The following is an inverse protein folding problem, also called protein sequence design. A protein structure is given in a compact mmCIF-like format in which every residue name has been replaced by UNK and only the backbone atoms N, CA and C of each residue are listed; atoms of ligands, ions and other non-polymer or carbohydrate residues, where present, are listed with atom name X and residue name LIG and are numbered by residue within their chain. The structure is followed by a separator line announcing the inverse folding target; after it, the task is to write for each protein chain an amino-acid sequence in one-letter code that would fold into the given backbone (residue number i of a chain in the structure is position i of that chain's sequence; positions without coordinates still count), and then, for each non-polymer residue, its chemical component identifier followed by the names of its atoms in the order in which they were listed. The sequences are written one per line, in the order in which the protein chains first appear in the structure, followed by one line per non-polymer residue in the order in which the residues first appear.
data_IF_873159352992
#
_entry.id   IF_873159352992
#
_cell.length_a   1.000
_cell.length_b   1.000
_cell.length_c   1.000
_cell.angle_alpha   90.00
_cell.angle_beta   90.00
_cell.angle_gamma   90.00
#
_symmetry.space_group_name_H-M   'P 1'
#
loop_
_entity.id
_entity.type
_entity.pdbx_description
1 polymer ?
#
# COMPACT_ATOMS: atom_id res chain seq x y z
N UNK A 1 -12.89 3.33 -5.33
CA UNK A 1 -12.15 2.58 -5.65
C UNK A 1 -11.06 3.86 -6.01
N UNK A 2 -10.02 3.75 -6.05
CA UNK A 2 -8.46 5.00 -6.32
C UNK A 2 -8.32 4.80 -7.73
N UNK A 3 -9.50 5.28 -8.84
CA UNK A 3 -9.62 5.08 -10.38
C UNK A 3 -8.66 6.36 -10.75
N UNK A 4 -8.42 7.59 -10.03
CA UNK A 4 -7.56 8.40 -10.81
C UNK A 4 -6.09 9.26 -10.22
N UNK A 5 -5.40 8.61 -9.20
CA UNK A 5 -4.40 8.45 -8.88
C UNK A 5 -3.25 7.12 -8.37
N UNK A 6 -2.13 7.18 -8.89
CA UNK A 6 -1.44 6.10 -8.19
C UNK A 6 -0.72 6.41 -7.02
N UNK A 7 -1.37 7.34 -6.39
CA UNK A 7 -1.18 7.51 -4.68
C UNK A 7 -1.49 6.03 -4.01
N UNK A 8 -0.76 5.53 -3.31
CA UNK A 8 -1.22 4.31 -2.60
C UNK A 8 -0.96 3.27 -3.22
N UNK A 9 -0.38 2.87 -4.56
CA UNK A 9 -0.32 1.90 -5.29
C UNK A 9 1.49 1.84 -4.84
N UNK A 10 2.18 0.37 -5.22
CA UNK A 10 3.56 0.11 -5.58
C UNK A 10 4.16 0.79 -6.40
N UNK A 11 3.63 0.99 -7.34
CA UNK A 11 4.25 2.01 -7.88
C UNK A 11 4.93 2.91 -7.81
N UNK A 12 4.12 4.03 -6.64
CA UNK A 12 4.25 4.91 -6.25
C UNK A 12 5.77 4.51 -5.07
N UNK A 13 5.89 3.63 -4.17
CA UNK A 13 6.81 3.17 -3.53
C UNK A 13 8.48 3.07 -4.38
N UNK A 14 7.94 1.97 -5.67
CA UNK A 14 9.02 2.23 -6.09
C UNK A 14 9.54 3.11 -7.06
N UNK A 15 8.73 4.32 -7.18
CA UNK A 15 9.29 5.54 -8.07
C UNK A 15 10.04 6.06 -6.74
N UNK A 16 9.57 6.46 -5.80
CA UNK A 16 10.21 6.73 -4.10
C UNK A 16 11.27 5.98 -3.72
N UNK A 17 11.51 4.89 -3.83
CA UNK A 17 12.46 4.18 -4.00
C UNK A 17 13.78 4.64 -4.74
N UNK A 18 13.51 4.52 -5.55
CA UNK A 18 14.86 5.39 -6.95
C UNK A 18 15.25 6.72 -6.78
N UNK A 19 14.23 7.64 -6.55
CA UNK A 19 14.72 8.87 -5.66
C UNK A 19 15.30 8.97 -4.40
N UNK A 20 15.37 8.06 -3.49
CA UNK A 20 15.60 7.94 -2.53
C UNK A 20 16.75 6.93 -2.52
N UNK A 21 17.33 6.62 -3.99
CA UNK A 21 18.49 5.44 -3.95
C UNK A 21 18.54 4.33 -3.08
N UNK A 22 17.41 3.48 -3.02
CA UNK A 22 17.28 2.59 -2.15
C UNK A 22 16.39 1.32 -2.49
N UNK A 23 16.74 0.13 -2.01
CA UNK A 23 15.95 -0.81 -2.95
C UNK A 23 13.96 -0.73 -2.48
N UNK A 24 13.40 -1.39 -3.06
CA UNK A 24 12.12 -1.70 -2.51
C UNK A 24 11.90 -2.09 -1.09
N UNK A 25 12.64 -3.16 -1.12
CA UNK A 25 12.86 -4.24 0.34
C UNK A 25 13.20 -3.45 1.42
N UNK A 26 13.95 -2.19 1.42
CA UNK A 26 14.84 -1.65 2.22
C UNK A 26 13.53 -0.78 2.45
N UNK A 27 12.83 -0.10 2.16
CA UNK A 27 12.03 1.18 2.57
C UNK A 27 11.01 0.60 3.72
N UNK A 28 10.49 -0.86 3.95
CA UNK A 28 9.89 -0.99 5.02
C UNK A 28 10.82 -0.61 6.48
N UNK A 29 11.92 -1.44 6.35
CA UNK A 29 12.89 -1.48 7.11
C UNK A 29 12.94 -0.07 7.82
N UNK A 30 13.82 0.95 7.23
CA UNK A 30 14.32 2.34 6.73
C UNK A 30 13.64 3.14 7.53
N UNK A 31 11.84 2.71 6.99
CA UNK A 31 10.50 3.60 7.70
C UNK A 31 10.28 3.50 9.10
N UNK A 32 11.33 2.13 9.48
CA UNK A 32 10.80 2.21 10.86
C UNK A 32 11.75 2.81 12.22
N UNK A 33 13.02 3.12 11.29
CA UNK A 33 13.95 3.94 12.00
C UNK A 33 13.82 5.61 12.14
N UNK A 34 12.49 5.75 11.38
CA UNK A 34 12.10 7.14 11.72
C UNK A 34 11.58 7.64 12.88
N UNK A 35 12.83 9.30 13.10
CA UNK A 35 12.46 9.98 14.43
C UNK A 35 11.34 11.06 14.18
N UNK A 36 11.51 11.54 12.92
CA UNK A 36 10.80 12.76 12.84
C UNK A 36 9.77 12.62 11.63
N UNK A 37 9.00 11.94 11.29
CA UNK A 37 8.53 11.68 10.07
C UNK A 37 8.26 13.63 8.79
N UNK A 38 8.17 13.09 8.10
CA UNK A 38 8.26 14.41 7.13
C UNK A 38 7.05 14.26 6.59
N UNK A 39 5.83 15.39 6.59
CA UNK A 39 4.77 15.30 6.07
C UNK A 39 4.73 15.36 4.72
N UNK A 40 3.77 14.44 3.92
CA UNK A 40 4.15 13.87 2.31
C UNK A 40 2.38 14.39 2.03
N UNK A 41 2.53 14.79 0.85
CA UNK A 41 1.24 14.82 -0.05
C UNK A 41 0.47 13.80 0.06
N UNK A 42 -0.48 13.54 0.42
CA UNK A 42 -1.55 12.13 0.12
C UNK A 42 -2.60 12.45 -0.85
N UNK A 43 -2.43 13.72 -1.64
CA UNK A 43 -3.40 14.26 -2.71
C UNK A 43 -2.96 13.23 -3.95
N UNK A 44 -1.75 13.78 -4.57
CA UNK A 44 -1.39 13.65 -5.83
C UNK A 44 -0.03 13.21 -5.53
N UNK A 45 0.38 11.67 -6.52
CA UNK A 45 1.54 11.19 -6.80
C UNK A 45 2.96 12.09 -7.53
N UNK A 46 2.86 13.04 -8.10
CA UNK A 46 3.24 14.20 -8.74
C UNK A 46 3.73 15.34 -7.68
N UNK A 47 2.97 16.18 -6.66
CA UNK A 47 3.44 16.62 -5.74
C UNK A 47 3.94 15.83 -4.35
N UNK A 48 3.81 14.55 -4.15
CA UNK A 48 4.25 13.81 -3.17
C UNK A 48 5.78 13.80 -3.57
N UNK A 49 6.11 13.42 -5.01
CA UNK A 49 7.35 12.97 -5.29
C UNK A 49 8.17 14.50 -5.67
N UNK A 50 7.58 16.00 -6.09
CA UNK A 50 8.17 16.73 -5.65
C UNK A 50 8.86 17.08 -4.20
N UNK A 51 8.18 16.86 -3.60
CA UNK A 51 8.28 17.12 -2.17
C UNK A 51 9.19 16.11 -1.16
N UNK A 52 9.40 15.13 -1.98
CA UNK A 52 10.18 14.22 -1.40
C UNK A 52 11.63 14.39 -1.86
N UNK A 53 11.82 15.14 -3.46
CA UNK A 53 13.15 15.29 -3.97
C UNK A 53 13.38 16.84 -3.26
N UNK A 54 12.77 17.56 -2.57
CA UNK A 54 12.60 18.99 -1.75
C UNK A 54 13.35 18.92 -0.25
N UNK A 55 12.65 17.46 0.08
CA UNK A 55 13.27 17.02 1.20
C UNK A 55 14.61 16.50 0.99
N UNK A 56 15.10 15.84 0.49
CA UNK A 56 16.79 15.04 -0.13
C UNK A 56 17.67 15.99 -0.13
N UNK A 57 16.66 17.57 -0.87
CA UNK A 57 18.15 18.62 -1.11
C UNK A 57 18.15 19.79 0.57
N UNK A 58 17.15 19.38 1.08
CA UNK A 58 17.33 20.10 2.43
C UNK A 58 17.99 18.92 3.10
N UNK A 59 18.48 17.78 3.27
CA UNK A 59 19.33 16.63 3.90
C UNK A 59 18.33 16.17 5.00
N UNK A 60 16.95 15.49 4.70
CA UNK A 60 16.47 15.02 5.66
C UNK A 60 16.70 13.62 5.75
N UNK A 61 16.80 12.75 6.69
CA UNK A 61 17.01 11.45 6.43
C UNK A 61 15.50 10.55 5.70
N UNK A 62 16.28 9.73 4.97
CA UNK A 62 15.29 8.92 4.37
C UNK A 62 14.54 7.89 4.71
N UNK A 63 14.83 7.76 6.04
CA UNK A 63 13.93 7.07 6.69
C UNK A 63 12.69 7.96 7.04
N UNK A 64 13.00 9.37 7.55
CA UNK A 64 12.12 10.00 7.89
C UNK A 64 10.54 10.51 6.54
N UNK A 65 11.89 10.79 5.66
CA UNK A 65 10.89 10.49 4.25
C UNK A 65 10.14 9.59 3.99
N UNK A 66 10.68 8.29 4.08
CA UNK A 66 9.97 6.86 3.68
C UNK A 66 8.57 7.02 5.08
N UNK A 67 8.92 7.29 6.44
CA UNK A 67 7.58 7.18 7.05
C UNK A 67 6.87 8.47 6.77
N UNK A 68 6.91 9.24 6.18
CA UNK A 68 5.94 10.55 5.65
C UNK A 68 4.88 9.76 4.14
N UNK A 69 6.20 9.17 3.61
CA UNK A 69 5.11 8.37 2.40
C UNK A 69 4.10 7.32 3.13
N UNK A 70 4.41 6.47 4.09
CA UNK A 70 3.96 5.73 4.46
C UNK A 70 2.71 6.30 5.46
N UNK A 71 3.02 7.22 5.68
CA UNK A 71 1.85 8.22 6.82
C UNK A 71 0.79 8.38 5.63
N UNK A 72 1.37 9.21 4.83
CA UNK A 72 0.65 9.42 3.58
C UNK A 72 -0.44 8.77 3.18
N UNK A 73 -0.13 7.62 2.44
CA UNK A 73 -1.01 6.29 2.26
C UNK A 73 -1.94 6.06 3.08
N UNK A 74 -1.67 5.69 4.43
CA UNK A 74 -2.15 5.24 5.15
C UNK A 74 -3.44 6.32 5.47
N UNK A 75 -3.37 7.63 5.51
CA UNK A 75 -4.07 8.64 5.80
C UNK A 75 -5.55 8.65 4.68
N UNK A 76 -4.63 8.52 3.14
CA UNK A 76 -5.19 8.46 2.01
C UNK A 76 -6.30 6.62 2.18
N UNK A 77 -5.54 6.05 2.34
CA UNK A 77 -6.61 4.34 2.51
C UNK A 77 -7.69 4.80 3.60
N UNK A 78 -7.11 5.03 4.88
CA UNK A 78 -8.59 5.59 5.46
C UNK A 78 -9.29 6.40 5.45
N UNK A 79 -9.40 7.77 4.62
CA UNK A 79 -10.02 8.69 3.94
C UNK A 79 -10.82 7.84 3.32
N UNK A 80 -10.31 6.41 2.53
CA UNK A 80 -11.28 5.98 1.47
C UNK A 80 -12.38 4.80 2.21
N UNK A 81 -12.01 4.40 3.31
CA UNK A 81 -12.20 3.45 3.89
C UNK A 81 -13.61 4.23 4.84
N UNK A 82 -13.17 5.32 5.65
CA UNK A 82 -14.83 6.28 6.22
C UNK A 82 -15.57 5.76 4.99
N UNK A 83 -15.72 6.56 4.12
CA UNK A 83 -16.36 6.60 3.12
C UNK A 83 -17.70 5.33 2.55
N UNK A 84 -16.31 4.04 2.74
CA UNK A 84 -17.48 2.34 2.35
C UNK A 84 -18.19 2.16 3.90
N UNK A 85 -17.81 2.85 5.35
CA UNK A 85 -17.97 1.76 6.43
C UNK A 85 -16.56 1.81 6.94
N UNK A 86 -16.62 1.79 8.36
CA UNK A 86 -15.38 1.04 9.08
C UNK A 86 -16.27 0.38 9.87
N UNK A 87 -16.32 -1.00 10.01
CA UNK A 87 -16.59 -1.93 11.53
C UNK A 87 -15.77 -3.06 11.45
N UNK A 88 -15.17 -3.02 12.66
CA UNK A 88 -14.38 -4.37 13.00
C UNK A 88 -13.03 -4.22 12.58
N UNK A 89 -12.47 -5.13 11.44
CA UNK A 89 -11.33 -5.32 11.17
C UNK A 89 -11.21 -5.18 9.69
N UNK A 90 -9.97 -5.15 8.91
CA UNK A 90 -9.89 -5.29 7.54
C UNK A 90 -8.96 -5.99 7.21
N UNK A 91 -8.95 -6.51 5.80
CA UNK A 91 -7.63 -7.12 5.38
C UNK A 91 -7.28 -6.52 4.31
N UNK A 92 -5.49 -6.40 4.69
CA UNK A 92 -4.83 -5.63 3.70
C UNK A 92 -4.16 -6.47 2.96
N UNK A 93 -4.39 -6.24 1.43
CA UNK A 93 -3.86 -7.63 0.29
C UNK A 93 -2.91 -6.74 -0.91
N UNK A 94 -2.85 -7.24 -1.60
CA UNK A 94 -1.40 -7.09 -2.66
C UNK A 94 -0.11 -7.03 -2.45
N UNK A 95 1.11 -6.40 -2.89
CA UNK A 95 2.18 -6.50 -2.53
C UNK A 95 2.89 -5.22 -1.57
N UNK A 96 1.75 -4.06 -1.41
CA UNK A 96 1.83 -3.37 -0.50
C UNK A 96 1.92 -3.51 0.92
N UNK A 97 0.86 -4.79 1.20
CA UNK A 97 1.16 -5.54 2.45
C UNK A 97 1.99 -6.18 2.66
N UNK A 98 3.48 -6.10 1.84
CA UNK A 98 4.61 -6.71 2.47
C UNK A 98 5.72 -5.88 2.93
N UNK A 99 5.23 -4.94 2.98
CA UNK A 99 5.83 -3.70 3.46
C UNK A 99 5.81 -3.47 5.06
N UNK A 100 6.29 -3.79 5.72
CA UNK A 100 6.41 -3.67 7.27
C UNK A 100 6.07 -2.10 7.82
N UNK A 101 6.74 -1.46 6.87
CA UNK A 101 6.55 0.32 7.45
C UNK A 101 5.11 0.72 7.13
N UNK A 102 4.76 0.01 5.97
CA UNK A 102 3.10 0.03 5.47
C UNK A 102 2.44 -0.41 6.89
N UNK A 103 2.32 -1.47 6.91
CA UNK A 103 1.34 -2.02 8.11
C UNK A 103 1.44 -1.48 9.64
N UNK A 104 2.73 -0.60 9.62
CA UNK A 104 2.76 0.03 10.97
C UNK A 104 1.95 1.05 10.98
N UNK A 105 1.96 2.32 9.96
CA UNK A 105 1.59 3.31 9.60
C UNK A 105 -0.39 2.87 9.43
N UNK A 106 -0.57 2.06 8.47
CA UNK A 106 -1.71 1.37 8.80
C UNK A 106 -2.28 1.32 9.99
N UNK A 107 -1.94 0.56 10.74
CA UNK A 107 -2.10 0.03 12.14
C UNK A 107 -2.39 1.41 13.07
N UNK A 108 -1.51 2.10 13.11
CA UNK A 108 -1.27 3.32 14.05
C UNK A 108 -2.54 4.29 13.56
N UNK A 109 -2.60 4.56 12.09
CA UNK A 109 -3.69 5.14 11.58
C UNK A 109 -5.19 4.77 11.51
N UNK A 110 -5.37 3.83 11.36
CA UNK A 110 -6.86 2.90 11.81
C UNK A 110 -7.20 3.09 13.38
N UNK A 111 -6.41 2.58 14.32
CA UNK A 111 -6.70 1.82 15.35
C UNK A 111 -7.30 1.11 15.70
N UNK A 112 -7.33 0.02 14.53
CA UNK A 112 -8.33 -1.22 14.72
C UNK A 112 -7.33 -2.79 14.30
N UNK A 113 -7.91 -3.51 14.05
CA UNK A 113 -7.07 -4.85 13.69
C UNK A 113 -6.95 -4.50 12.23
N UNK A 114 -5.34 -5.38 11.70
CA UNK A 114 -5.20 -5.19 10.01
C UNK A 114 -4.86 -6.52 9.80
N UNK A 115 -5.42 -7.19 9.49
CA UNK A 115 -5.17 -8.53 9.23
C UNK A 115 -4.46 -8.58 7.71
N UNK A 116 -3.55 -9.45 7.51
CA UNK A 116 -2.07 -10.05 6.30
C UNK A 116 -2.17 -11.04 6.13
N UNK A 117 -2.70 -11.85 5.00
CA UNK A 117 -3.00 -12.96 4.39
C UNK A 117 -1.30 -13.71 4.40
N UNK A 118 -0.58 -14.59 4.24
CA UNK A 118 1.01 -15.18 4.35
C UNK A 118 1.03 -15.04 2.57
N UNK A 119 0.16 -14.70 2.02
CA UNK A 119 0.37 -14.39 0.60
C UNK A 119 -0.61 -13.42 -0.13
N UNK A 120 -0.09 -12.27 0.47
CA UNK A 120 -1.43 -10.64 -0.02
C UNK A 120 -1.25 -10.45 -1.03
N UNK A 121 -0.01 -10.98 -1.94
CA UNK A 121 0.31 -10.74 -3.43
C UNK A 121 -0.61 -11.45 -4.12
N UNK A 122 -0.84 -12.61 -4.04
CA UNK A 122 -1.89 -14.31 -4.53
C UNK A 122 -3.38 -13.57 -4.32
N UNK A 123 -3.37 -13.02 -3.18
CA UNK A 123 -4.90 -13.07 -2.40
C UNK A 123 -6.56 -12.65 -3.78
N UNK A 124 -5.83 -11.63 -4.25
CA UNK A 124 -6.61 -11.15 -5.46
C UNK A 124 -7.08 -11.62 -6.70
N UNK A 125 -5.53 -12.54 -6.95
CA UNK A 125 -5.55 -13.98 -8.25
C UNK A 125 -6.40 -14.96 -7.98
N UNK A 126 -6.12 -15.40 -6.64
CA UNK A 126 -7.32 -16.72 -6.42
C UNK A 126 -8.71 -16.42 -5.78
N UNK A 127 -8.70 -15.06 -5.34
CA UNK A 127 -10.18 -14.77 -5.11
C UNK A 127 -11.30 -14.90 -6.46
N UNK A 128 -10.48 -13.66 -7.61
CA UNK A 128 -10.73 -14.04 -8.94
C UNK A 128 -10.92 -15.62 -9.72
N UNK A 129 -9.86 -16.63 -9.63
CA UNK A 129 -10.28 -17.70 -9.99
C UNK A 129 -11.25 -18.88 -9.18
N UNK A 130 -11.45 -18.58 -7.69
CA UNK A 130 -12.64 -19.15 -7.35
C UNK A 130 -13.70 -18.47 -7.73
N UNK A 131 -13.85 -17.09 -7.69
CA UNK A 131 -15.49 -16.57 -8.46
C UNK A 131 -15.38 -17.14 -9.83
N UNK A 132 -14.49 -17.33 -10.47
CA UNK A 132 -14.17 -17.66 -12.14
C UNK A 132 -15.26 -19.25 -11.81
N UNK A 133 -14.69 -19.67 -11.24
CA UNK A 133 -15.06 -21.55 -10.97
C UNK A 133 -15.98 -21.72 -10.24
N UNK A 134 -16.93 -20.42 -9.29
CA UNK A 134 -18.36 -20.45 -8.59
C UNK A 134 -19.31 -20.15 -10.59
N UNK A 135 -18.55 -19.44 -11.03
CA UNK A 135 -19.24 -18.84 -11.91
C UNK A 135 -19.68 -20.18 -13.21
N UNK A 136 -18.50 -20.87 -13.20
CA UNK A 136 -18.87 -22.09 -14.38
C UNK A 136 -19.64 -23.24 -13.85
N UNK A 137 -19.65 -23.45 -13.01
CA UNK A 137 -20.42 -23.92 -11.88
C UNK A 137 -21.97 -23.84 -12.25
N UNK A 138 -22.28 -22.56 -11.81
CA UNK A 138 -23.52 -21.74 -11.91
C UNK A 138 -24.30 -21.96 -13.41
N UNK A 139 -23.28 -21.90 -14.27
CA UNK A 139 -23.72 -21.97 -15.62
C UNK A 139 -23.51 -23.82 -16.43
N UNK A 140 -23.45 -24.36 -15.28
CA UNK A 140 -23.62 -25.82 -15.83
C UNK A 140 -22.03 -26.23 -16.51
N UNK A 141 -20.84 -25.71 -17.02
CA UNK A 141 -19.86 -26.09 -17.71
C UNK A 141 -18.57 -26.41 -16.75
N UNK A 142 -18.38 -27.09 -17.15
CA UNK A 142 -16.81 -28.31 -16.44
C UNK A 142 -15.46 -27.14 -16.77
N UNK A 143 -15.13 -26.89 -15.72
CA UNK A 143 -14.02 -26.38 -15.46
C UNK A 143 -12.97 -27.59 -16.48
N UNK A 144 -12.42 -26.61 -17.81
CA UNK A 144 -11.35 -27.83 -18.69
C UNK A 144 -10.33 -27.41 -17.81
N UNK A 145 -9.36 -28.80 -17.58
CA UNK A 145 -8.11 -28.09 -16.65
C UNK A 145 -7.02 -27.67 -18.08
N UNK A 146 -6.45 -26.73 -17.38
CA UNK A 146 -5.30 -26.39 -18.03
C UNK A 146 -4.23 -27.65 -18.78
N UNK A 147 -3.94 -27.71 -20.27
CA UNK A 147 -3.29 -28.68 -20.48
C UNK A 147 -1.20 -28.12 -20.01
#
# INVERSE_FOLDING_TARGET
MNEKCAAGSGGFLERAAKYLEVTVEDIGPLSRGAQKPQPISSVCAVLAESEIINHVSQGVGVEDILRGIHNSLADRAYGMLKRVGLDGEITFIGGVAKQDGMLVAAREKFGFTVNVPEHPEHTAALGAALLGLQRLKKLGRPAKAAA
#
